data_IF_201701104089
#
_entry.id   IF_201701104089
#
_cell.length_a   1.000
_cell.length_b   1.000
_cell.length_c   1.000
_cell.angle_alpha   90.00
_cell.angle_beta   90.00
_cell.angle_gamma   90.00
#
_symmetry.space_group_name_H-M   'P 1'
#
loop_
_entity.id
_entity.type
_entity.pdbx_description
1 polymer ?
#
# COMPACT_ATOMS: atom_id res chain seq x y z
N UNK A 1 -9.37 33.01 5.51
CA UNK A 1 -9.69 32.34 4.24
C UNK A 1 -10.47 33.21 3.30
N UNK A 2 -10.47 33.72 2.49
CA UNK A 2 -11.09 34.92 2.49
C UNK A 2 -12.64 34.21 1.22
N UNK A 3 -14.07 35.10 1.70
CA UNK A 3 -15.01 34.61 0.45
C UNK A 3 -14.86 34.48 -1.07
N UNK A 4 -14.08 34.98 -1.43
CA UNK A 4 -13.65 35.13 -2.79
C UNK A 4 -12.81 33.73 -3.59
N UNK A 5 -12.16 33.18 -2.33
CA UNK A 5 -11.76 31.89 -3.30
C UNK A 5 -12.81 30.82 -2.86
N UNK A 6 -13.52 30.84 -2.11
CA UNK A 6 -14.72 29.95 -1.37
C UNK A 6 -15.85 30.43 -2.91
N UNK A 7 -15.92 31.34 -3.90
CA UNK A 7 -17.10 31.52 -4.67
C UNK A 7 -16.49 31.04 -6.27
N UNK A 8 -14.96 31.05 -6.15
CA UNK A 8 -14.21 30.77 -7.43
C UNK A 8 -13.90 29.24 -7.15
N UNK A 9 -13.49 28.57 -5.96
CA UNK A 9 -13.65 26.86 -5.90
C UNK A 9 -14.93 26.25 -5.86
N UNK A 10 -15.86 26.94 -5.86
CA UNK A 10 -17.25 26.46 -5.85
C UNK A 10 -17.80 25.79 -7.24
N UNK A 11 -17.61 26.76 -8.17
CA UNK A 11 -17.92 26.09 -9.92
C UNK A 11 -16.95 25.10 -10.34
N UNK A 12 -15.48 24.95 -9.46
CA UNK A 12 -14.91 24.26 -9.94
C UNK A 12 -14.83 22.90 -9.22
N UNK A 13 -15.49 22.58 -8.32
CA UNK A 13 -15.54 21.27 -7.50
C UNK A 13 -16.19 20.68 -8.45
N UNK A 14 -17.25 20.52 -8.34
CA UNK A 14 -18.06 19.60 -9.02
C UNK A 14 -17.30 19.18 -10.49
N UNK A 15 -17.32 19.97 -11.23
CA UNK A 15 -16.44 19.79 -12.28
C UNK A 15 -15.32 18.30 -12.64
N UNK A 16 -14.53 18.90 -11.04
CA UNK A 16 -13.23 18.35 -10.73
C UNK A 16 -13.54 16.80 -10.03
N UNK A 17 -14.47 17.11 -9.56
CA UNK A 17 -15.54 16.03 -8.81
C UNK A 17 -15.95 14.53 -9.31
N UNK A 18 -16.77 15.27 -10.42
CA UNK A 18 -17.43 14.38 -11.21
C UNK A 18 -16.62 13.68 -12.36
N UNK A 19 -15.06 14.19 -13.01
CA UNK A 19 -13.98 13.72 -13.48
C UNK A 19 -13.35 12.91 -12.79
N UNK A 20 -13.16 12.81 -11.96
CA UNK A 20 -12.38 12.33 -10.55
C UNK A 20 -13.14 10.66 -10.33
N UNK A 21 -14.20 11.15 -9.75
CA UNK A 21 -15.51 9.69 -9.42
C UNK A 21 -15.26 9.05 -10.56
N UNK A 22 -16.16 9.55 -12.40
CA UNK A 22 -16.21 8.92 -13.12
C UNK A 22 -14.97 8.02 -13.66
N UNK A 23 -13.54 8.31 -13.56
CA UNK A 23 -12.45 8.02 -13.76
C UNK A 23 -11.81 7.01 -13.00
N UNK A 24 -12.29 7.09 -11.18
CA UNK A 24 -12.45 5.95 -10.25
C UNK A 24 -12.96 4.89 -10.49
N UNK A 25 -14.44 5.02 -11.36
CA UNK A 25 -15.41 4.02 -11.05
C UNK A 25 -15.04 3.04 -11.95
N UNK A 26 -14.49 4.06 -13.80
CA UNK A 26 -13.92 3.37 -14.92
C UNK A 26 -12.71 2.50 -14.61
N UNK A 27 -11.56 2.96 -13.88
CA UNK A 27 -10.35 2.10 -13.04
C UNK A 27 -10.68 1.23 -12.38
N UNK A 28 -11.86 1.50 -11.26
CA UNK A 28 -11.80 -0.21 -10.33
C UNK A 28 -12.65 -1.14 -11.24
N UNK A 29 -13.83 -0.94 -11.97
CA UNK A 29 -13.77 -1.42 -12.83
C UNK A 29 -13.20 -2.64 -13.92
N UNK A 30 -12.08 -1.93 -14.58
CA UNK A 30 -11.14 -2.24 -15.25
C UNK A 30 -10.32 -3.13 -14.17
N UNK A 31 -9.90 -2.89 -13.06
CA UNK A 31 -9.36 -3.63 -11.97
C UNK A 31 -10.21 -4.78 -11.17
N UNK A 32 -11.32 -4.70 -11.13
CA UNK A 32 -12.01 -6.23 -10.80
C UNK A 32 -12.17 -7.10 -11.55
N UNK A 33 -12.34 -6.28 -13.22
CA UNK A 33 -12.08 -7.74 -14.35
C UNK A 33 -10.84 -8.52 -14.75
N UNK A 34 -9.94 -7.28 -14.11
CA UNK A 34 -8.52 -8.19 -14.42
C UNK A 34 -8.27 -9.21 -13.23
N UNK A 35 -8.67 -8.82 -12.30
CA UNK A 35 -8.12 -9.98 -10.52
C UNK A 35 -8.53 -11.39 -10.61
N UNK A 36 -10.08 -11.53 -10.94
CA UNK A 36 -10.75 -13.00 -11.79
C UNK A 36 -9.14 -13.97 -12.25
N UNK A 37 -8.80 -14.36 -13.25
CA UNK A 37 -7.68 -14.46 -13.70
C UNK A 37 -6.69 -15.04 -12.75
N UNK A 38 -6.13 -13.51 -12.39
CA UNK A 38 -5.09 -13.21 -11.12
C UNK A 38 -5.12 -14.14 -9.58
N UNK A 39 -6.49 -13.95 -9.20
CA UNK A 39 -7.08 -15.02 -8.41
C UNK A 39 -7.18 -16.65 -8.55
N UNK A 40 -7.62 -17.53 -9.73
CA UNK A 40 -7.14 -17.83 -10.29
C UNK A 40 -5.96 -18.81 -10.45
N UNK A 41 -5.21 -18.06 -11.09
CA UNK A 41 -3.36 -18.48 -11.25
C UNK A 41 -3.09 -18.57 -10.09
N UNK A 42 -3.22 -17.39 -9.13
CA UNK A 42 -2.63 -17.63 -7.39
C UNK A 42 -3.05 -18.75 -6.43
N UNK A 43 -4.34 -18.81 -6.66
CA UNK A 43 -4.68 -20.22 -6.29
C UNK A 43 -4.12 -21.68 -6.74
N UNK A 44 -3.73 -21.70 -7.81
CA UNK A 44 -3.93 -22.85 -8.36
C UNK A 44 -1.99 -22.98 -8.00
N UNK A 45 -0.88 -21.58 -8.11
CA UNK A 45 0.10 -21.78 -7.66
C UNK A 45 0.02 -22.46 -6.09
N UNK A 46 -0.72 -22.01 -5.44
CA UNK A 46 -0.86 -22.38 -3.73
C UNK A 46 -1.21 -23.72 -3.88
N UNK A 47 -1.73 -24.64 -4.88
CA UNK A 47 -2.05 -25.71 -4.68
C UNK A 47 -1.07 -26.69 -5.56
N UNK A 48 -0.16 -26.12 -5.92
CA UNK A 48 1.12 -26.43 -6.49
C UNK A 48 2.28 -27.05 -5.48
N UNK A 49 1.96 -24.96 -4.76
CA UNK A 49 3.45 -25.56 -3.21
C UNK A 49 2.95 -26.83 -2.04
N UNK A 50 1.36 -26.81 -2.43
CA UNK A 50 0.58 -27.85 -1.49
C UNK A 50 1.08 -29.53 -1.59
N UNK A 51 0.80 -29.67 -3.42
CA UNK A 51 1.28 -30.96 -3.98
C UNK A 51 2.63 -30.79 -3.64
N UNK A 52 3.74 -30.09 -3.61
CA UNK A 52 5.14 -30.22 -3.78
C UNK A 52 5.46 -30.37 -2.19
N UNK A 53 4.60 -30.75 -1.61
CA UNK A 53 4.90 -30.73 0.14
C UNK A 53 5.74 -29.53 0.45
N UNK A 54 5.63 -28.17 0.23
CA UNK A 54 6.16 -26.91 -0.03
C UNK A 54 5.40 -26.09 0.99
N UNK A 55 5.11 -26.79 1.90
CA UNK A 55 3.84 -25.68 2.58
C UNK A 55 4.83 -24.91 3.61
N UNK A 56 5.69 -24.15 3.57
CA UNK A 56 5.89 -22.92 4.32
C UNK A 56 5.78 -21.45 2.94
N UNK A 57 5.63 -22.11 2.04
CA UNK A 57 5.69 -21.07 0.88
C UNK A 57 3.98 -21.13 0.52
N UNK A 58 3.34 -21.96 0.92
CA UNK A 58 2.24 -22.32 0.69
C UNK A 58 1.26 -20.99 1.91
N UNK A 59 1.67 -21.28 3.00
CA UNK A 59 1.64 -20.93 4.33
C UNK A 59 1.76 -19.10 4.16
N UNK A 60 2.49 -18.65 3.19
CA UNK A 60 3.31 -17.56 3.04
C UNK A 60 2.49 -16.48 1.86
N UNK A 61 2.43 -17.47 0.92
CA UNK A 61 1.61 -17.04 -0.12
C UNK A 61 -0.38 -17.07 -0.07
N UNK A 62 -1.00 -17.76 0.40
CA UNK A 62 -2.24 -17.37 0.74
C UNK A 62 -2.65 -16.54 1.40
N UNK A 63 -1.06 -16.34 2.51
CA UNK A 63 -2.13 -14.47 3.01
C UNK A 63 -2.02 -13.31 2.02
N UNK A 64 -1.05 -13.57 0.67
CA UNK A 64 -0.65 -12.70 -0.72
C UNK A 64 -2.59 -12.99 -1.29
N UNK A 65 -2.83 -14.36 -1.01
CA UNK A 65 -4.57 -14.21 -1.58
C UNK A 65 -5.65 -13.61 -0.88
N UNK A 66 -5.24 -13.64 -0.03
CA UNK A 66 -6.28 -13.30 1.06
C UNK A 66 -6.35 -11.43 1.01
N UNK A 67 -5.09 -10.70 1.06
CA UNK A 67 -5.03 -9.35 0.68
C UNK A 67 -5.72 -9.37 -0.71
N UNK A 68 -4.84 -9.46 -1.54
CA UNK A 68 -5.76 -9.60 -3.07
C UNK A 68 -7.35 -9.62 -2.74
N UNK A 69 -8.33 -10.78 -2.21
CA UNK A 69 -9.03 -11.03 -1.97
C UNK A 69 -10.19 -9.74 -1.24
N UNK A 70 -9.09 -9.56 -0.15
CA UNK A 70 -9.87 -8.24 0.43
C UNK A 70 -9.97 -6.79 -0.42
N UNK A 71 -8.89 -6.66 -1.03
CA UNK A 71 -9.20 -5.26 -1.85
C UNK A 71 -9.82 -5.09 -3.11
N UNK A 72 -10.15 -6.42 -3.70
CA UNK A 72 -11.06 -6.79 -4.73
C UNK A 72 -12.51 -6.54 -3.87
N UNK A 73 -12.64 -7.37 -2.70
CA UNK A 73 -13.85 -6.79 -1.93
C UNK A 73 -14.24 -5.12 -1.24
N UNK A 74 -13.13 -5.03 -1.21
CA UNK A 74 -13.54 -3.28 -1.40
C UNK A 74 -13.57 -2.36 -2.49
N UNK A 75 -12.96 -2.75 -3.34
CA UNK A 75 -13.26 -1.91 -4.56
C UNK A 75 -14.66 -2.13 -5.21
N UNK A 76 -15.42 -3.28 -4.83
CA UNK A 76 -17.28 -3.34 -5.02
C UNK A 76 -17.69 -2.39 -4.01
N UNK A 77 -17.66 -2.17 -2.78
CA UNK A 77 -18.15 -1.04 -2.41
C UNK A 77 -17.51 0.65 -2.11
N UNK A 78 -16.52 0.73 -2.76
CA UNK A 78 -15.78 1.76 -3.10
C UNK A 78 -16.25 2.18 -4.59
N UNK A 79 -16.82 1.60 -5.59
CA UNK A 79 -17.28 1.51 -6.59
C UNK A 79 -19.22 2.07 -6.85
N UNK A 80 -19.20 1.22 -5.86
CA UNK A 80 -20.99 2.15 -5.12
C UNK A 80 -20.57 3.59 -4.26
N UNK A 81 -19.48 3.25 -3.60
CA UNK A 81 -19.60 4.84 -2.85
C UNK A 81 -19.43 6.14 -3.61
N UNK A 82 -18.63 5.62 -5.13
CA UNK A 82 -18.27 6.77 -6.10
C UNK A 82 -19.76 7.60 -6.85
N UNK A 83 -20.46 5.74 -7.46
CA UNK A 83 -21.77 6.26 -8.16
C UNK A 83 -22.71 7.31 -7.34
N UNK A 84 -22.92 6.46 -5.75
CA UNK A 84 -23.36 6.95 -5.33
C UNK A 84 -23.32 8.57 -4.63
N UNK A 85 -21.74 8.87 -4.56
CA UNK A 85 -21.49 10.30 -4.66
C UNK A 85 -21.83 11.17 -5.75
N UNK A 86 -21.73 10.27 -7.07
CA UNK A 86 -21.52 10.95 -8.28
C UNK A 86 -22.82 11.47 -8.82
N UNK A 87 -23.92 10.83 -8.50
CA UNK A 87 -25.72 11.27 -8.55
C UNK A 87 -25.77 12.49 -7.52
N UNK A 88 -25.18 12.52 -6.56
CA UNK A 88 -25.10 13.89 -5.40
C UNK A 88 -23.99 14.96 -5.34
N UNK A 89 -23.20 15.12 -6.41
CA UNK A 89 -22.57 16.31 -6.30
C UNK A 89 -23.27 17.30 -6.34
N UNK A 90 -24.26 17.73 -7.35
CA UNK A 90 -25.04 19.36 -6.92
C UNK A 90 -25.54 19.41 -5.60
N UNK A 91 -25.46 18.11 -5.14
CA UNK A 91 -25.77 18.59 -3.33
C UNK A 91 -24.42 18.91 -2.61
N UNK A 92 -23.71 18.01 -2.95
CA UNK A 92 -22.46 18.53 -2.49
C UNK A 92 -21.27 20.07 -2.43
N UNK A 93 -22.01 20.32 -3.96
CA UNK A 93 -21.32 21.68 -4.40
C UNK A 93 -22.22 22.77 -3.69
N UNK A 94 -23.75 22.40 -3.45
CA UNK A 94 -24.42 23.16 -2.85
C UNK A 94 -24.20 23.65 -0.91
N UNK A 95 -23.96 22.69 -0.62
CA UNK A 95 -23.31 22.40 0.89
C UNK A 95 -21.98 22.98 1.53
N UNK A 96 -22.10 23.81 2.41
CA UNK A 96 -21.06 23.65 3.47
C UNK A 96 -20.13 22.74 3.80
N UNK A 97 -21.06 22.09 4.59
CA UNK A 97 -20.75 20.82 5.55
C UNK A 97 -20.90 19.24 4.76
N UNK A 98 -20.39 18.63 5.35
CA UNK A 98 -20.29 16.95 4.89
C UNK A 98 -22.04 16.88 5.22
N UNK A 99 -23.16 16.35 4.01
CA UNK A 99 -24.49 15.61 3.94
C UNK A 99 -24.15 14.79 4.81
N UNK A 100 -24.90 14.54 5.85
CA UNK A 100 -24.64 13.32 7.16
C UNK A 100 -25.32 11.70 6.18
N UNK A 101 -26.21 12.24 5.24
CA UNK A 101 -26.01 10.78 4.20
C UNK A 101 -25.17 10.40 3.32
N UNK A 102 -24.24 11.06 3.08
CA UNK A 102 -23.41 11.39 1.96
C UNK A 102 -21.73 10.80 3.38
N UNK A 103 -22.17 10.79 4.59
CA UNK A 103 -20.36 11.12 5.17
C UNK A 103 -20.16 9.61 5.20
N UNK A 104 -20.61 8.93 5.14
CA UNK A 104 -19.80 7.30 4.94
C UNK A 104 -19.74 7.35 3.68
N UNK A 105 -20.15 7.31 2.32
CA UNK A 105 -19.57 7.13 1.20
C UNK A 105 -18.15 8.07 1.08
N UNK A 106 -17.92 9.44 1.82
CA UNK A 106 -16.80 10.36 1.49
C UNK A 106 -15.98 10.33 2.62
N UNK A 107 -16.26 9.45 3.25
CA UNK A 107 -15.14 9.08 4.60
C UNK A 107 -14.40 7.68 3.97
N UNK A 108 -15.18 6.98 3.74
CA UNK A 108 -14.93 5.59 3.40
C UNK A 108 -13.61 5.73 2.05
N UNK A 109 -13.89 6.78 0.79
CA UNK A 109 -13.22 6.99 -0.34
C UNK A 109 -12.10 8.40 0.72
N UNK A 110 -11.86 8.61 1.74
CA UNK A 110 -10.75 9.94 2.06
C UNK A 110 -9.78 8.51 2.73
N UNK A 111 -10.61 7.44 3.28
CA UNK A 111 -9.64 6.62 4.16
C UNK A 111 -8.69 5.63 3.13
N UNK A 112 -9.80 5.42 2.17
CA UNK A 112 -9.09 4.27 1.28
C UNK A 112 -7.87 4.95 -0.36
N UNK A 113 -8.42 5.80 0.14
CA UNK A 113 -7.14 7.03 -1.10
C UNK A 113 -5.73 6.92 -0.75
N UNK A 114 -5.28 6.94 0.52
CA UNK A 114 -3.53 6.59 0.56
C UNK A 114 -3.32 5.07 0.75
N UNK A 115 -4.70 3.83 0.69
CA UNK A 115 -4.38 2.65 0.79
C UNK A 115 -4.35 1.51 -0.63
N UNK A 116 -4.96 2.12 -1.81
CA UNK A 116 -5.68 2.33 -3.37
C UNK A 116 -4.76 2.76 -4.04
N UNK A 117 -3.43 2.49 -4.23
CA UNK A 117 -2.24 2.92 -5.06
C UNK A 117 -2.86 2.55 -6.34
N UNK A 118 -3.52 1.73 -6.68
CA UNK A 118 -4.06 1.22 -8.12
C UNK A 118 -4.95 1.92 -8.81
N UNK A 119 -5.60 2.90 -7.86
CA UNK A 119 -6.89 3.51 -7.90
C UNK A 119 -6.24 5.50 -7.17
N UNK A 120 -5.29 6.13 -8.37
CA UNK A 120 -4.84 7.08 -7.54
C UNK A 120 -5.93 8.47 -7.70
N UNK A 121 -7.40 8.32 -7.86
CA UNK A 121 -8.39 9.35 -8.71
C UNK A 121 -9.08 9.42 -7.37
N UNK A 122 -8.77 8.15 -6.65
CA UNK A 122 -9.46 8.53 -5.01
C UNK A 122 -8.62 9.13 -4.29
N UNK A 123 -7.53 9.31 -4.48
CA UNK A 123 -6.35 10.37 -3.70
C UNK A 123 -6.72 12.36 -4.68
N UNK A 124 -7.23 12.37 -5.58
CA UNK A 124 -7.86 13.46 -6.54
C UNK A 124 -8.84 14.01 -5.58
N UNK A 125 -9.39 12.73 -5.06
CA UNK A 125 -11.16 12.89 -4.19
C UNK A 125 -10.68 13.39 -3.00
N UNK A 126 -9.54 12.97 -2.08
CA UNK A 126 -9.52 13.28 -1.21
C UNK A 126 -9.23 14.52 -1.28
N UNK A 127 -8.27 15.02 -1.76
CA UNK A 127 -7.52 16.21 -2.12
C UNK A 127 -8.26 17.54 -2.36
N UNK A 128 -9.62 16.99 -3.13
CA UNK A 128 -11.08 17.96 -3.49
C UNK A 128 -11.87 18.10 -1.99
N UNK A 129 -12.10 16.59 -1.13
CA UNK A 129 -12.53 17.11 0.19
C UNK A 129 -11.73 17.72 1.27
N UNK A 130 -10.51 17.52 1.05
CA UNK A 130 -9.66 18.11 1.77
C UNK A 130 -9.89 19.54 1.60
N UNK A 131 -9.96 20.24 0.42
CA UNK A 131 -9.94 21.53 0.01
C UNK A 131 -11.31 21.75 0.50
N UNK A 132 -12.59 21.20 0.24
CA UNK A 132 -13.87 21.35 0.53
C UNK A 132 -14.28 21.57 2.04
N UNK A 133 -13.65 20.54 2.89
CA UNK A 133 -14.37 20.50 4.35
C UNK A 133 -12.96 20.93 5.00
N UNK A 134 -11.78 20.81 4.59
CA UNK A 134 -10.88 21.41 5.68
C UNK A 134 -9.96 20.10 5.95
N UNK A 135 -9.01 21.25 6.38
CA UNK A 135 -7.74 19.38 6.38
C UNK A 135 -8.64 18.29 7.90
N UNK A 136 -8.91 19.42 9.45
CA UNK A 136 -9.40 18.58 10.13
C UNK A 136 -10.19 17.07 10.26
N UNK A 137 -11.58 17.80 8.99
CA UNK A 137 -12.12 16.60 8.79
C UNK A 137 -11.63 15.44 7.89
N UNK A 138 -10.16 15.63 6.98
CA UNK A 138 -9.84 14.45 6.39
C UNK A 138 -8.53 13.95 7.26
N UNK A 139 -8.04 14.72 8.40
CA UNK A 139 -7.44 14.16 9.50
C UNK A 139 -8.25 12.97 10.28
N UNK A 140 -8.92 13.26 10.86
CA UNK A 140 -10.47 12.83 11.67
C UNK A 140 -10.74 11.61 10.96
N UNK A 141 -11.05 11.45 9.81
CA UNK A 141 -11.23 10.20 8.88
C UNK A 141 -10.17 9.42 8.64
N UNK A 142 -8.94 10.20 8.62
CA UNK A 142 -7.72 8.83 7.84
C UNK A 142 -7.28 8.62 9.50
N UNK A 143 -7.38 9.02 10.60
CA UNK A 143 -6.87 9.03 12.04
C UNK A 143 -7.76 7.83 12.76
N UNK A 144 -9.39 7.40 11.73
CA UNK A 144 -10.49 6.73 12.10
C UNK A 144 -10.68 7.50 14.10
N UNK A 145 -10.50 8.97 14.12
CA UNK A 145 -11.64 9.55 15.41
C UNK A 145 -12.96 8.90 15.34
N UNK A 146 -13.28 8.79 16.82
CA UNK A 146 -14.84 8.51 17.13
C UNK A 146 -15.71 10.07 16.32
N UNK A 147 -16.74 9.23 15.60
CA UNK A 147 -17.42 9.83 14.72
C UNK A 147 -16.85 10.26 13.04
N UNK A 148 -15.76 9.39 12.57
CA UNK A 148 -15.14 9.57 11.28
C UNK A 148 -16.12 8.82 10.32
N UNK A 149 -16.99 8.37 10.71
CA UNK A 149 -18.41 7.52 9.60
C UNK A 149 -17.25 6.77 8.57
N UNK A 150 -16.50 6.59 8.84
CA UNK A 150 -15.90 5.20 7.28
C UNK A 150 -16.32 4.07 7.66
N UNK A 151 -17.22 3.03 6.31
CA UNK A 151 -17.40 1.99 6.56
C UNK A 151 -16.85 0.85 7.06
N UNK A 152 -17.47 0.37 7.87
CA UNK A 152 -16.79 -0.86 8.77
C UNK A 152 -16.09 -1.84 7.97
N UNK A 153 -16.91 -1.87 6.89
CA UNK A 153 -16.00 -3.14 6.17
C UNK A 153 -14.62 -2.73 5.43
N UNK A 154 -14.94 -1.34 4.63
CA UNK A 154 -13.66 -1.01 4.07
C UNK A 154 -12.10 -1.17 5.05
N UNK A 155 -12.87 -0.31 6.39
CA UNK A 155 -11.75 -0.47 7.58
C UNK A 155 -11.20 -1.86 7.42
N UNK A 156 -11.93 -3.06 7.69
CA UNK A 156 -11.72 -4.33 7.97
C UNK A 156 -10.65 -4.74 6.95
N UNK A 157 -11.54 -4.84 5.33
CA UNK A 157 -10.94 -4.89 4.19
C UNK A 157 -9.60 -4.75 3.77
N UNK A 158 -9.10 -3.41 4.06
CA UNK A 158 -8.17 -2.45 3.94
C UNK A 158 -6.86 -2.16 4.95
N UNK A 159 -7.49 -3.00 5.93
CA UNK A 159 -6.36 -3.23 7.32
C UNK A 159 -4.69 -4.07 6.76
N UNK A 160 -4.01 -3.26 7.32
CA UNK A 160 -2.46 -3.78 6.76
C UNK A 160 -2.60 -5.49 8.13
N UNK A 161 -3.19 -5.71 8.61
CA UNK A 161 -3.24 -6.48 9.94
C UNK A 161 -3.07 -7.55 8.88
N UNK A 162 -2.29 -9.07 9.88
CA UNK A 162 -1.97 -9.80 8.94
C UNK A 162 -3.31 -10.94 9.41
N UNK A 163 -3.72 -11.67 8.05
CA UNK A 163 -5.14 -12.63 8.33
C UNK A 163 -4.39 -13.48 9.92
N UNK A 164 -5.97 -14.04 10.36
CA UNK A 164 -5.22 -14.73 11.26
C UNK A 164 -5.01 -16.00 11.05
N UNK A 165 -4.36 -16.88 11.78
CA UNK A 165 -3.64 -18.43 11.43
C UNK A 165 -5.40 -19.16 10.98
N UNK A 166 -6.61 -19.12 11.45
CA UNK A 166 -7.95 -19.47 10.80
C UNK A 166 -8.49 -19.34 9.49
N UNK A 167 -8.17 -17.89 9.12
CA UNK A 167 -8.82 -17.70 8.05
C UNK A 167 -7.59 -17.99 6.97
N UNK A 168 -6.11 -17.91 7.17
CA UNK A 168 -4.91 -18.80 6.33
C UNK A 168 -5.28 -20.12 6.11
N UNK A 169 -5.92 -21.00 7.19
CA UNK A 169 -6.11 -22.39 7.17
C UNK A 169 -7.01 -22.63 6.89
N UNK A 170 -8.26 -21.57 6.96
CA UNK A 170 -9.55 -21.98 5.69
C UNK A 170 -9.39 -21.92 4.50
N UNK A 171 -8.64 -20.84 4.01
CA UNK A 171 -8.51 -20.89 2.54
C UNK A 171 -7.61 -21.99 1.94
N UNK A 172 -6.71 -22.49 2.77
CA UNK A 172 -5.97 -22.85 2.59
C UNK A 172 -6.72 -24.53 2.04
N UNK A 173 -7.28 -25.04 3.09
CA UNK A 173 -8.16 -25.95 3.06
C UNK A 173 -9.19 -25.90 1.88
N UNK A 174 -9.50 -24.73 1.59
CA UNK A 174 -10.58 -24.47 0.17
C UNK A 174 -10.23 -24.98 -1.38
N UNK A 175 -8.52 -24.39 -1.08
CA UNK A 175 -7.98 -24.12 -2.17
C UNK A 175 -7.52 -25.79 -2.44
N UNK A 176 -7.12 -26.70 -1.40
CA UNK A 176 -6.70 -28.09 -1.83
C UNK A 176 -8.23 -28.86 -2.28
N UNK A 177 -9.19 -28.80 -1.76
CA UNK A 177 -10.94 -29.38 -2.46
C UNK A 177 -10.38 -29.03 -3.60
N UNK A 178 -10.59 -27.85 -4.14
CA UNK A 178 -10.70 -27.17 -5.25
C UNK A 178 -9.46 -27.51 -6.49
N UNK A 179 -8.31 -27.84 -5.81
CA UNK A 179 -7.67 -28.62 -6.82
C UNK A 179 -7.20 -30.09 -6.89
N UNK A 180 -8.19 -30.90 -6.04
CA UNK A 180 -8.16 -32.35 -5.09
C UNK A 180 -6.57 -32.72 -4.55
N UNK A 181 -6.23 -31.80 -4.28
CA UNK A 181 -5.21 -32.05 -3.33
C UNK A 181 -5.35 -33.07 -2.44
N UNK A 182 -4.82 -33.69 -2.11
CA UNK A 182 -4.22 -34.80 -0.35
C UNK A 182 -3.35 -34.07 0.03
N UNK A 183 -4.17 -33.39 1.31
CA UNK A 183 -3.10 -32.83 2.08
C UNK A 183 -3.51 -32.81 3.37
N UNK A 184 -3.02 -32.95 4.37
CA UNK A 184 -3.07 -33.07 5.77
C UNK A 184 -2.62 -31.93 6.72
N UNK A 185 -3.31 -30.95 6.65
CA UNK A 185 -3.63 -29.48 7.32
C UNK A 185 -2.52 -29.59 8.49
N UNK A 186 -2.54 -30.91 9.28
CA UNK A 186 -2.03 -30.76 10.50
C UNK A 186 -0.60 -30.40 11.34
N UNK A 187 0.17 -30.18 10.53
CA UNK A 187 1.43 -29.43 10.62
C UNK A 187 1.37 -27.73 10.31
N UNK A 188 0.65 -27.50 9.61
CA UNK A 188 0.18 -25.70 9.70
C UNK A 188 -1.00 -25.18 10.41
N UNK A 189 -1.52 -26.37 10.81
CA UNK A 189 -2.83 -26.06 12.02
C UNK A 189 -2.06 -25.60 13.07
N UNK A 190 -0.77 -26.85 13.96
CA UNK A 190 -0.30 -26.52 14.92
C UNK A 190 0.82 -25.70 14.67
N UNK A 191 1.11 -25.21 13.34
CA UNK A 191 2.41 -23.88 13.48
C UNK A 191 1.32 -22.60 13.21
N UNK A 192 -0.03 -22.84 12.96
CA UNK A 192 -0.74 -21.53 12.86
C UNK A 192 -1.14 -21.09 14.62
N UNK A 193 -1.18 -22.37 15.34
CA UNK A 193 -1.64 -22.45 16.90
C UNK A 193 -0.52 -21.51 17.64
N UNK A 194 0.67 -21.70 17.07
CA UNK A 194 2.33 -21.10 18.18
C UNK A 194 1.71 -19.59 17.93
N UNK A 195 1.40 -19.25 19.23
CA UNK A 195 1.57 -17.17 19.25
C UNK A 195 3.08 -17.82 19.35
N UNK A 196 3.71 -16.34 18.32
CA UNK A 196 4.72 -15.95 18.56
C UNK A 196 4.97 -15.27 19.57
N UNK A 197 5.76 -15.10 20.58
CA UNK A 197 5.97 -14.66 21.72
C UNK A 197 6.37 -13.46 21.28
N UNK A 198 6.23 -12.43 22.09
CA UNK A 198 6.43 -11.18 21.41
C UNK A 198 7.81 -10.74 22.26
N UNK A 199 8.68 -10.82 21.26
CA UNK A 199 10.42 -10.74 21.23
C UNK A 199 10.59 -9.41 21.69
N UNK A 200 9.52 -8.24 22.06
CA UNK A 200 9.77 -6.96 22.66
C UNK A 200 8.54 -6.69 23.51
N UNK A 201 8.09 -7.90 24.10
CA UNK A 201 7.82 -8.00 25.67
C UNK A 201 8.91 -7.76 26.17
N UNK A 202 9.29 -6.19 26.88
CA UNK A 202 9.95 -6.07 28.19
C UNK A 202 9.54 -6.43 28.99
N UNK A 203 9.92 -7.15 29.90
CA UNK A 203 9.45 -7.72 31.18
C UNK A 203 8.83 -7.16 32.11
N UNK A 204 7.80 -6.80 32.36
CA UNK A 204 7.22 -6.23 33.63
C UNK A 204 6.59 -7.24 34.98
N UNK A 205 7.71 -8.29 34.94
CA UNK A 205 8.24 -8.52 36.68
C UNK A 205 8.58 -7.35 37.82
N UNK A 206 7.44 -6.47 38.01
CA UNK A 206 7.20 -5.57 39.20
C UNK A 206 6.54 -6.19 40.54
N UNK A 207 6.86 -7.47 40.87
CA UNK A 207 5.78 -7.46 42.02
C UNK A 207 6.00 -7.43 43.40
N UNK A 208 5.32 -6.10 43.04
CA UNK A 208 4.84 -5.31 44.67
C UNK A 208 4.20 -6.33 45.68
N UNK A 209 5.20 -6.71 47.04
CA UNK A 209 4.53 -7.68 47.63
C UNK A 209 5.34 -6.99 49.41
N UNK A 210 4.50 -6.55 50.06
CA UNK A 210 5.03 -6.70 51.63
C UNK A 210 4.32 -6.90 52.64
N UNK A 211 4.98 -7.99 53.76
CA UNK A 211 4.60 -8.70 54.28
C UNK A 211 5.84 -8.76 55.44
N UNK A 212 5.74 -8.88 56.55
CA UNK A 212 6.65 -8.79 57.56
C UNK A 212 7.46 -10.41 58.52
N UNK A 213 8.48 -10.53 58.72
CA UNK A 213 8.44 -11.12 59.72
C UNK A 213 9.57 -12.32 60.00
N UNK A 214 10.75 -11.75 61.02
CA UNK A 214 11.14 -12.47 61.84
C UNK A 214 12.34 -13.99 61.71
N UNK A 215 13.79 -14.06 61.60
CA UNK A 215 14.62 -14.35 62.66
C UNK A 215 14.83 -15.57 63.39
N UNK A 216 16.03 -16.00 63.83
CA UNK A 216 17.27 -15.80 64.08
C UNK A 216 18.94 -16.12 64.09
N UNK A 217 19.83 -16.01 63.73
CA UNK A 217 21.19 -16.27 64.34
C UNK A 217 22.43 -16.59 64.16
N UNK A 218 23.75 -15.45 64.38
CA UNK A 218 25.04 -15.46 64.63
C UNK A 218 25.62 -16.95 63.47
N UNK A 219 27.00 -16.91 63.94
CA UNK A 219 28.28 -16.09 64.42
C UNK A 219 29.80 -16.30 63.20
N UNK A 220 30.08 -14.99 63.48
CA UNK A 220 31.95 -14.99 62.73
C UNK A 220 32.29 -13.58 62.35
N UNK A 221 33.30 -13.33 63.88
CA UNK A 221 33.91 -12.46 63.57
C UNK A 221 35.57 -12.83 63.05
N UNK A 222 36.11 -11.59 62.51
CA UNK A 222 37.43 -11.09 62.67
C UNK A 222 38.29 -9.84 62.07
N UNK A 223 38.34 -8.51 62.16
CA UNK A 223 39.86 -8.15 62.47
C UNK A 223 39.90 -7.55 60.52
N UNK A 224 39.94 -6.27 60.41
CA UNK A 224 40.50 -4.85 60.86
C UNK A 224 41.23 -4.24 59.26
N UNK A 225 41.36 -2.91 58.63
CA UNK A 225 41.28 -1.92 59.93
C UNK A 225 40.59 -0.55 59.34
N UNK A 226 40.50 0.43 60.71
CA UNK A 226 41.18 2.15 60.34
C UNK A 226 41.81 2.14 59.29
N UNK A 227 41.65 3.18 58.35
CA UNK A 227 41.15 4.74 58.88
C UNK A 227 41.69 5.53 57.41
N UNK A 228 41.55 6.94 57.01
CA UNK A 228 39.99 7.84 58.10
C UNK A 228 39.21 8.87 57.06
N UNK A 229 38.68 10.05 57.71
CA UNK A 229 38.05 10.87 56.78
C UNK A 229 39.39 12.25 56.00
N UNK A 230 38.85 13.14 55.25
CA UNK A 230 38.22 13.93 54.92
C UNK A 230 37.80 14.61 53.83
N UNK A 231 37.10 15.62 53.34
CA UNK A 231 35.98 16.30 53.91
C UNK A 231 35.51 17.36 52.57
N UNK A 232 34.04 17.29 52.92
CA UNK A 232 33.27 18.66 52.24
C UNK A 232 33.56 19.65 51.13
N UNK A 233 32.58 19.43 50.27
CA UNK A 233 31.55 20.72 50.11
C UNK A 233 32.77 21.72 49.76
N UNK A 234 32.27 22.70 48.77
CA UNK A 234 30.88 23.89 48.49
C UNK A 234 31.01 23.84 46.80
N UNK A 235 29.16 24.65 46.98
CA UNK A 235 29.15 25.34 45.77
C UNK A 235 30.01 26.57 45.63
N UNK A 236 29.42 28.10 44.42
CA UNK A 236 29.55 27.84 43.50
C UNK A 236 30.25 28.83 42.23
N UNK A 237 30.09 28.46 41.14
CA UNK A 237 30.13 30.21 40.31
C UNK A 237 31.44 30.47 39.40
N UNK A 238 30.75 30.83 37.65
CA UNK A 238 31.68 31.40 36.54
C UNK A 238 33.06 30.93 36.18
N UNK A 239 32.36 30.80 34.67
CA UNK A 239 33.20 30.80 33.64
C UNK A 239 32.83 30.06 32.62
N UNK A 240 32.65 31.90 31.59
CA UNK A 240 32.11 31.68 30.15
C UNK A 240 33.41 30.78 29.59
N UNK A 241 33.40 30.26 28.37
CA UNK A 241 34.00 30.05 27.06
C UNK A 241 33.80 28.59 26.00
N UNK A 242 33.21 29.02 24.93
CA UNK A 242 33.26 27.74 24.27
C UNK A 242 34.80 27.14 24.05
N UNK A 243 35.34 25.88 23.56
CA UNK A 243 36.08 25.68 22.17
C UNK A 243 35.92 24.69 21.43
N UNK A 244 36.19 25.28 20.19
CA UNK A 244 37.02 24.52 19.14
C UNK A 244 37.55 23.36 19.35
N UNK A 245 37.78 22.43 18.26
CA UNK A 245 37.70 21.19 18.07
C UNK A 245 39.35 21.09 17.70
N UNK A 246 40.39 20.20 18.04
CA UNK A 246 42.18 20.53 17.36
C UNK A 246 42.61 18.78 18.15
N UNK A 247 43.54 18.23 17.62
CA UNK A 247 43.57 18.32 16.51
C UNK A 247 44.12 16.20 15.96
N UNK A 248 44.12 16.12 14.64
CA UNK A 248 44.73 15.31 13.98
C UNK A 248 46.17 15.02 13.77
N UNK A 249 47.04 14.02 13.13
CA UNK A 249 47.95 14.20 12.43
C UNK A 249 47.56 12.86 11.23
N UNK A 250 47.38 12.95 10.24
CA UNK A 250 47.79 13.45 9.18
C UNK A 250 48.88 12.42 8.03
N UNK A 251 48.81 12.38 6.87
CA UNK A 251 49.33 13.27 6.13
C UNK A 251 48.63 12.61 4.63
N UNK A 252 48.02 13.50 3.81
CA UNK A 252 48.98 14.25 2.48
C UNK A 252 49.03 13.38 1.66
N UNK A 253 48.72 13.71 0.08
CA UNK A 253 48.50 15.01 -0.81
C UNK A 253 48.22 14.87 -2.40
N UNK A 254 47.65 15.33 -3.12
CA UNK A 254 47.06 16.76 -3.29
C UNK A 254 46.73 16.87 -4.35
N UNK A 255 45.64 18.02 -4.40
CA UNK A 255 44.89 18.88 -5.31
C UNK A 255 45.81 19.75 -6.21
N UNK A 256 45.42 20.61 -7.54
CA UNK A 256 44.47 21.57 -7.87
C UNK A 256 43.86 21.20 -9.26
N UNK A 257 43.23 22.81 -9.33
CA UNK A 257 41.55 22.84 -9.36
C UNK A 257 41.03 23.95 -9.79
N UNK A 258 39.74 24.25 -10.21
CA UNK A 258 38.76 25.66 -10.44
C UNK A 258 39.03 25.74 -12.09
N UNK A 259 38.13 26.45 -12.16
CA UNK A 259 38.01 27.18 -13.54
C UNK A 259 36.34 27.73 -14.04
N UNK A 260 35.84 28.20 -14.02
CA UNK A 260 34.66 28.72 -14.81
C UNK A 260 34.48 29.75 -16.10
N UNK A 261 33.08 29.72 -16.45
CA UNK A 261 33.12 30.65 -17.50
C UNK A 261 32.82 30.20 -18.96
N UNK A 262 31.49 30.20 -19.07
CA UNK A 262 30.69 31.00 -20.81
C UNK A 262 31.29 30.97 -22.07
N UNK A 263 30.48 30.82 -23.12
CA UNK A 263 30.29 31.41 -24.51
C UNK A 263 30.69 31.23 -25.29
N UNK A 264 30.16 30.73 -26.56
CA UNK A 264 30.17 30.87 -28.19
C UNK A 264 31.17 31.71 -28.95
N UNK A 265 31.50 31.46 -30.15
CA UNK A 265 31.15 30.57 -31.13
C UNK A 265 32.67 30.07 -32.15
N UNK A 266 32.24 29.28 -33.29
CA UNK A 266 33.03 29.51 -34.18
C UNK A 266 34.52 28.94 -34.44
N UNK A 267 35.12 28.49 -35.59
CA UNK A 267 34.53 28.06 -36.88
C UNK A 267 35.77 26.95 -37.52
N UNK A 268 34.49 25.64 -38.00
CA UNK A 268 35.74 24.84 -39.24
C UNK A 268 35.35 23.27 -39.28
N UNK A 269 34.18 23.33 -40.90
CA UNK A 269 34.10 22.04 -41.55
C UNK A 269 35.09 21.04 -41.57
N UNK A 270 35.53 19.93 -42.01
CA UNK A 270 34.23 19.26 -42.78
C UNK A 270 34.49 17.56 -42.30
N UNK A 271 33.38 17.06 -43.30
CA UNK A 271 33.59 15.59 -43.36
C UNK A 271 33.11 14.65 -42.63
N UNK A 272 32.14 13.47 -43.12
CA UNK A 272 31.76 12.20 -42.83
C UNK A 272 31.68 11.69 -41.62
N UNK A 273 30.70 10.26 -41.57
CA UNK A 273 30.36 9.73 -40.18
C UNK A 273 30.45 8.84 -39.89
N UNK A 274 29.82 8.44 -38.18
CA UNK A 274 30.63 7.65 -37.72
C UNK A 274 30.23 5.38 -37.84
N UNK A 275 30.72 5.41 -37.16
CA UNK A 275 30.93 3.54 -36.47
C UNK A 275 29.60 3.50 -35.18
N UNK A 276 28.97 2.66 -35.16
CA UNK A 276 28.02 2.03 -35.00
C UNK A 276 28.30 0.73 -33.42
N UNK A 277 27.74 0.90 -32.24
CA UNK A 277 27.10 0.09 -31.59
C UNK A 277 25.71 -0.11 -30.18
N UNK A 278 24.78 -0.87 -30.73
CA UNK A 278 23.91 -1.50 -29.97
C UNK A 278 22.84 -0.90 -29.54
N UNK A 279 21.78 -0.30 -29.85
CA UNK A 279 20.26 -1.44 -29.37
C UNK A 279 18.99 -1.20 -30.39
N UNK A 280 18.47 -2.39 -30.46
CA UNK A 280 17.66 -2.64 -31.56
C UNK A 280 15.93 -2.62 -31.27
N UNK A 281 15.66 -1.08 -31.93
CA UNK A 281 13.74 -1.13 -31.71
C UNK A 281 13.67 -1.26 -33.18
N UNK A 282 12.85 -2.46 -33.56
CA UNK A 282 12.43 -2.73 -35.08
C UNK A 282 11.32 -1.97 -35.33
N UNK A 283 11.16 -1.34 -35.90
CA UNK A 283 9.78 -0.55 -36.51
C UNK A 283 9.68 -0.99 -37.50
N UNK A 284 7.96 -1.99 -37.63
CA UNK A 284 7.70 -2.55 -38.20
C UNK A 284 7.53 -1.72 -39.73
N UNK A 285 7.97 -2.94 -40.89
CA UNK A 285 7.75 -2.13 -42.47
C UNK A 285 6.38 -2.12 -42.08
N UNK A 286 6.00 -1.35 -43.60
CA UNK A 286 4.53 -1.06 -43.71
C UNK A 286 3.89 -2.20 -44.45
N UNK A 287 4.51 -3.28 -45.30
CA UNK A 287 3.78 -4.29 -45.97
C UNK A 287 3.58 -5.10 -44.51
N UNK A 288 4.18 -5.51 -43.56
CA UNK A 288 3.75 -5.99 -42.11
C UNK A 288 2.79 -5.57 -41.71
N UNK A 289 2.53 -4.21 -41.54
CA UNK A 289 0.98 -3.68 -41.19
C UNK A 289 -0.62 -3.78 -42.42
N UNK A 290 -0.04 -3.78 -43.49
CA UNK A 290 -1.10 -4.53 -44.09
C UNK A 290 -1.27 -5.89 -43.94
N UNK A 291 -0.18 -6.46 -44.22
CA UNK A 291 -0.37 -8.36 -44.12
C UNK A 291 -1.35 -8.73 -43.03
N UNK A 292 -1.04 -7.89 -41.57
CA UNK A 292 -1.82 -8.10 -40.51
C UNK A 292 -3.12 -7.71 -40.55
N UNK A 293 -3.30 -6.34 -41.49
CA UNK A 293 -4.73 -6.20 -41.66
C UNK A 293 -5.64 -6.77 -42.28
N UNK A 294 -4.86 -7.59 -43.53
CA UNK A 294 -5.58 -8.29 -44.54
C UNK A 294 -5.32 -9.87 -44.14
N UNK A 295 -4.71 -10.65 -42.96
CA UNK A 295 -5.33 -11.94 -41.87
C UNK A 295 -5.87 -11.27 -40.73
N UNK A 296 -6.48 -10.19 -40.34
CA UNK A 296 -7.49 -9.95 -39.75
C UNK A 296 -8.50 -9.55 -40.12
N UNK A 297 -9.00 -8.86 -41.69
CA UNK A 297 -10.06 -9.38 -42.41
C UNK A 297 -10.53 -10.61 -42.32
N UNK A 298 -9.22 -11.59 -43.27
CA UNK A 298 -9.58 -13.12 -43.54
C UNK A 298 -10.27 -13.68 -42.17
N UNK A 299 -10.13 -12.87 -41.15
CA UNK A 299 -10.12 -13.91 -39.61
C UNK A 299 -11.58 -13.19 -39.35
N UNK A 300 -12.09 -12.72 -39.43
CA UNK A 300 -13.35 -11.64 -39.27
C UNK A 300 -14.14 -12.27 -40.17
N UNK A 301 -14.03 -12.62 -41.59
CA UNK A 301 -15.25 -13.05 -42.73
C UNK A 301 -14.96 -14.58 -42.23
N UNK A 302 -13.87 -15.74 -41.77
CA UNK A 302 -14.27 -17.01 -41.40
C UNK A 302 -15.14 -17.09 -39.75
N UNK A 303 -14.61 -16.07 -38.88
CA UNK A 303 -15.37 -16.00 -37.79
C UNK A 303 -17.26 -15.67 -38.05
N UNK A 304 -17.34 -15.10 -39.03
CA UNK A 304 -18.87 -14.46 -39.46
C UNK A 304 -19.61 -15.51 -40.06
N UNK A 305 -18.58 -16.63 -41.25
CA UNK A 305 -18.94 -17.40 -41.85
C UNK A 305 -19.27 -18.74 -40.78
N UNK A 306 -18.36 -19.05 -40.08
CA UNK A 306 -18.92 -19.82 -38.67
C UNK A 306 -19.84 -19.49 -38.04
N UNK A 307 -20.01 -18.12 -37.72
CA UNK A 307 -21.74 -18.04 -37.04
C UNK A 307 -23.16 -17.94 -37.95
N UNK A 308 -22.86 -17.54 -39.00
CA UNK A 308 -23.66 -18.35 -39.68
C UNK A 308 -24.68 -19.73 -40.09
N UNK A 309 -23.20 -20.48 -40.23
CA UNK A 309 -23.36 -22.18 -40.26
C UNK A 309 -23.75 -22.60 -39.06
N UNK A 310 -23.62 -22.05 -37.55
CA UNK A 310 -23.90 -22.34 -36.67
C UNK A 310 -25.96 -21.83 -36.37
N UNK A 311 -25.96 -20.48 -37.00
CA UNK A 311 -27.09 -20.44 -36.94
C UNK A 311 -28.03 -21.06 -37.91
N UNK A 312 -27.86 -21.54 -38.74
CA UNK A 312 -28.35 -22.54 -39.86
C UNK A 312 -28.69 -23.78 -39.21
N UNK A 313 -27.60 -24.41 -38.57
CA UNK A 313 -27.83 -25.69 -37.80
C UNK A 313 -28.69 -25.52 -36.95
N UNK A 314 -28.97 -24.04 -35.64
CA UNK A 314 -29.91 -23.74 -35.01
C UNK A 314 -31.58 -23.96 -35.26
N UNK A 315 -31.81 -23.33 -36.68
CA UNK A 315 -32.76 -23.29 -37.08
C UNK A 315 -33.39 -25.02 -38.33
N UNK A 316 -33.29 -26.01 -38.13
CA UNK A 316 -32.86 -27.30 -38.34
C UNK A 316 -33.65 -28.04 -37.09
N UNK A 317 -35.11 -27.51 -37.06
CA UNK A 317 -36.26 -28.63 -36.39
C UNK A 317 -36.12 -29.97 -36.52
N UNK A 318 -36.12 -30.44 -35.71
CA UNK A 318 -36.34 -32.05 -35.27
C UNK A 318 -38.20 -32.44 -35.90
#
# INVERSE_FOLDING_TARGET
MSLLNQLFNRGVFGGKCKTSLNLAISRIKLLQNKRDLQQKHMRKEIAQFLQAGQEPIARIRVEHVIREQNIWAAYEILELFCEFILARVPIIESQRECPTELREAIASIIFAAPRCSDVPDLLQLKNLFNAKYGKEFVSAISELRPDSGVNRTIIEKLSVHAPSGDVRLKVLKEIAREFNVDWDSSNTEAEFSKSHEDLLGGSKQISAATGDSIVPAKHGSFKSTTSIEASQSITPTHGKQEPQHLQVPKSLSKMPSFGTNEIQPSIRDDDAPPAIDFKHETRPRSSDVLERARAAIASAERASAAARAAAELANVQF
#
